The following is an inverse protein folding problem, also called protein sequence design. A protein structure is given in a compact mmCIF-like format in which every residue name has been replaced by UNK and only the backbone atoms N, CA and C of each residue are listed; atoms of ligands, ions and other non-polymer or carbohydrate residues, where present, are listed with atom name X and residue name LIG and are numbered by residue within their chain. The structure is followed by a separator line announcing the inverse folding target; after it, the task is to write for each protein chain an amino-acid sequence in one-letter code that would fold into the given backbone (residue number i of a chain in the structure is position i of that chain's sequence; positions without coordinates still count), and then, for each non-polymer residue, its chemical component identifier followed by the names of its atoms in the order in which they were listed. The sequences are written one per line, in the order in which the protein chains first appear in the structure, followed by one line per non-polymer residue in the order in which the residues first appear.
data_IF_295128544669
#
_entry.id   IF_295128544669
#
_cell.length_a   1.000
_cell.length_b   1.000
_cell.length_c   1.000
_cell.angle_alpha   90.00
_cell.angle_beta   90.00
_cell.angle_gamma   90.00
#
_symmetry.space_group_name_H-M   'P 1'
#
loop_
_entity.id
_entity.type
_entity.pdbx_description
1 polymer ?
#
# COMPACT_ATOMS: atom_id res chain seq x y z
N UNK A 1 -34.87 23.93 5.21
CA UNK A 1 -33.90 22.50 4.63
C UNK A 1 -32.88 22.57 4.98
N UNK A 2 -32.91 21.57 5.56
CA UNK A 2 -30.95 20.98 6.02
C UNK A 2 -30.17 20.55 4.88
N UNK A 3 -28.86 21.10 5.03
CA UNK A 3 -28.15 20.42 3.78
C UNK A 3 -26.82 19.95 4.76
N UNK A 4 -26.11 18.98 4.78
CA UNK A 4 -24.53 18.26 4.76
C UNK A 4 -23.64 18.59 3.79
N UNK A 5 -22.35 19.51 4.36
CA UNK A 5 -20.81 19.85 3.82
C UNK A 5 -19.76 18.59 3.62
N UNK A 6 -19.69 17.99 2.73
CA UNK A 6 -18.78 17.25 2.93
C UNK A 6 -17.23 17.83 2.28
N UNK A 7 -16.31 17.68 3.38
CA UNK A 7 -14.89 18.85 3.02
C UNK A 7 -14.08 18.18 3.27
N UNK A 8 -13.16 18.25 2.45
CA UNK A 8 -11.71 17.78 2.75
C UNK A 8 -10.76 17.56 3.87
N UNK A 9 -9.84 17.21 3.76
CA UNK A 9 -9.00 17.31 5.32
C UNK A 9 -8.73 18.83 5.23
N UNK A 10 -8.60 19.38 4.17
CA UNK A 10 -8.10 21.08 4.88
C UNK A 10 -9.07 22.06 4.99
N UNK A 11 -10.54 21.57 4.83
CA UNK A 11 -11.71 21.95 5.53
C UNK A 11 -12.24 22.55 4.38
N UNK A 12 -11.64 22.36 2.75
CA UNK A 12 -12.25 23.06 1.32
C UNK A 12 -13.55 22.02 1.52
N UNK A 13 -14.66 22.72 0.75
CA UNK A 13 -16.17 22.07 0.64
C UNK A 13 -16.00 21.62 -0.31
N UNK A 14 -16.26 19.99 -0.31
CA UNK A 14 -16.61 18.97 -1.71
C UNK A 14 -17.41 18.82 -2.42
N UNK A 15 -18.82 18.85 -1.46
CA UNK A 15 -19.79 18.59 -2.13
C UNK A 15 -20.70 18.90 -0.97
N UNK A 16 -22.02 19.54 -1.17
CA UNK A 16 -23.36 20.24 -0.47
C UNK A 16 -24.41 19.01 -0.52
N UNK A 17 -24.59 18.22 0.20
CA UNK A 17 -26.02 17.29 -0.10
C UNK A 17 -27.17 18.30 1.02
N UNK A 18 -28.13 18.21 0.10
CA UNK A 18 -29.29 18.72 0.46
C UNK A 18 -29.81 17.24 1.38
N UNK A 19 -30.54 17.26 2.26
CA UNK A 19 -31.74 16.21 3.16
C UNK A 19 -32.36 16.39 2.28
N UNK A 20 -33.14 15.03 1.85
CA UNK A 20 -34.54 14.71 1.44
C UNK A 20 -35.06 13.90 2.42
N UNK A 21 -36.24 13.91 2.86
CA UNK A 21 -36.82 13.32 4.12
C UNK A 21 -36.10 13.23 5.69
N UNK A 22 -35.12 12.38 5.91
CA UNK A 22 -34.26 11.85 7.26
C UNK A 22 -33.09 11.56 6.59
N UNK A 23 -32.78 11.38 5.13
CA UNK A 23 -31.48 10.64 4.62
C UNK A 23 -30.30 12.34 3.63
N UNK A 24 -29.34 12.29 3.50
CA UNK A 24 -28.62 12.39 2.22
C UNK A 24 -28.30 11.52 1.45
N UNK A 25 -29.20 12.23 0.26
CA UNK A 25 -28.60 10.87 -0.97
C UNK A 25 -27.90 11.57 -1.92
N UNK A 26 -26.47 11.33 -1.74
CA UNK A 26 -25.25 11.99 -2.74
C UNK A 26 -25.35 10.89 -4.04
N UNK A 27 -25.45 11.54 -5.23
CA UNK A 27 -24.94 11.15 -6.44
C UNK A 27 -24.23 11.85 -7.30
N UNK A 28 -23.23 10.96 -7.02
CA UNK A 28 -22.00 11.12 -7.45
C UNK A 28 -21.69 11.32 -8.85
N UNK A 29 -23.03 11.11 -10.09
CA UNK A 29 -22.90 10.61 -11.56
C UNK A 29 -23.75 12.13 -11.54
N UNK A 30 -24.47 13.13 -10.86
CA UNK A 30 -25.44 14.03 -11.29
C UNK A 30 -24.51 15.34 -11.07
N UNK A 31 -23.63 15.17 -10.34
CA UNK A 31 -23.05 16.66 -10.31
C UNK A 31 -21.60 16.55 -10.74
N UNK A 32 -20.99 18.04 -11.92
CA UNK A 32 -20.05 18.45 -11.77
C UNK A 32 -18.66 17.86 -11.36
N UNK A 33 -17.95 16.65 -12.15
CA UNK A 33 -17.01 16.34 -11.38
C UNK A 33 -15.77 16.96 -11.43
N UNK A 34 -15.52 17.85 -10.37
CA UNK A 34 -13.98 18.92 -10.74
C UNK A 34 -13.07 17.85 -10.22
N UNK A 35 -12.11 17.57 -11.03
CA UNK A 35 -10.74 16.40 -10.59
C UNK A 35 -9.75 17.47 -9.72
N UNK A 36 -9.90 17.70 -8.49
CA UNK A 36 -9.27 17.91 -7.23
C UNK A 36 -7.93 17.64 -7.76
N UNK A 37 -6.54 18.50 -8.17
CA UNK A 37 -5.49 18.65 -7.89
C UNK A 37 -4.75 18.04 -6.59
N UNK A 38 -4.03 16.57 -6.95
CA UNK A 38 -3.62 16.54 -5.54
C UNK A 38 -2.70 17.65 -5.47
N UNK A 39 -2.63 18.04 -4.06
CA UNK A 39 -1.85 19.12 -3.53
C UNK A 39 -0.38 18.58 -3.26
N UNK A 40 -0.53 17.46 -2.63
CA UNK A 40 0.39 16.81 -1.63
C UNK A 40 0.75 15.44 -2.27
N UNK A 41 2.02 14.83 -3.27
CA UNK A 41 2.77 13.48 -3.46
C UNK A 41 3.66 13.66 -2.60
N UNK A 42 3.37 12.42 -2.05
CA UNK A 42 4.52 11.61 -1.07
C UNK A 42 4.69 10.06 -1.61
N UNK A 43 6.23 9.86 -1.49
CA UNK A 43 7.19 8.89 -1.96
C UNK A 43 5.92 7.50 -1.48
N UNK A 44 5.60 7.00 -0.57
CA UNK A 44 4.62 6.46 0.24
C UNK A 44 3.43 6.55 -0.27
N UNK A 45 2.65 7.16 -0.81
CA UNK A 45 1.84 6.98 -1.59
C UNK A 45 1.69 6.40 -2.87
N UNK A 46 2.73 6.86 -3.78
CA UNK A 46 2.77 6.50 -5.01
C UNK A 46 3.59 4.97 -4.78
N UNK A 47 4.33 4.61 -4.02
CA UNK A 47 4.83 3.30 -3.42
C UNK A 47 3.53 2.41 -3.18
N UNK A 48 2.41 2.79 -2.29
CA UNK A 48 1.20 2.32 -2.46
C UNK A 48 0.28 2.04 -3.52
N UNK A 49 0.15 3.27 -4.58
CA UNK A 49 -0.72 3.28 -5.82
C UNK A 49 -0.26 2.08 -6.33
N UNK A 50 0.98 1.77 -6.69
CA UNK A 50 1.61 0.99 -7.89
C UNK A 50 1.84 -0.09 -6.90
N UNK A 51 0.96 -1.10 -5.50
CA UNK A 51 1.06 -2.10 -5.69
C UNK A 51 2.65 -2.47 -4.59
N UNK A 52 2.94 -1.29 -3.72
CA UNK A 52 3.94 -1.65 -3.51
C UNK A 52 5.27 -2.20 -3.48
N UNK A 53 5.44 -1.15 -4.92
CA UNK A 53 6.54 -0.98 -6.12
C UNK A 53 8.16 -0.73 -5.10
N UNK A 54 9.20 -1.31 -5.34
CA UNK A 54 10.38 -1.16 -4.67
C UNK A 54 10.73 0.40 -5.00
N UNK A 55 10.70 1.16 -3.83
CA UNK A 55 10.70 2.89 -3.60
C UNK A 55 12.18 3.26 -4.20
N UNK A 56 13.51 2.24 -4.34
CA UNK A 56 14.59 2.89 -5.17
C UNK A 56 14.50 2.49 -6.54
N UNK A 57 13.41 1.89 -7.37
CA UNK A 57 12.89 1.76 -8.89
C UNK A 57 12.49 2.94 -8.95
N UNK A 58 11.34 3.50 -7.96
CA UNK A 58 10.46 4.34 -8.13
C UNK A 58 11.45 5.72 -8.50
N UNK A 59 12.47 5.78 -7.65
CA UNK A 59 13.26 6.95 -7.62
C UNK A 59 13.95 6.78 -8.89
N UNK A 60 14.58 5.94 -8.91
CA UNK A 60 14.98 5.90 -10.43
C UNK A 60 14.30 5.93 -11.53
N UNK A 61 12.66 5.67 -12.05
CA UNK A 61 12.10 5.92 -12.82
C UNK A 61 12.38 7.36 -13.12
N UNK A 62 11.49 8.14 -11.47
CA UNK A 62 11.36 9.57 -11.09
C UNK A 62 13.23 10.54 -11.97
N UNK A 63 14.00 10.08 -11.33
CA UNK A 63 15.31 10.87 -11.74
C UNK A 63 15.32 10.64 -13.14
N UNK A 64 15.29 9.23 -13.69
CA UNK A 64 15.61 9.24 -15.62
C UNK A 64 14.52 9.53 -16.18
N UNK A 65 13.27 10.41 -15.73
CA UNK A 65 12.01 10.46 -16.54
C UNK A 65 11.73 9.53 -17.33
N UNK A 66 11.09 8.90 -16.50
CA UNK A 66 10.54 7.35 -17.33
C UNK A 66 9.07 7.24 -16.77
N UNK A 67 8.64 8.02 -16.15
CA UNK A 67 7.79 8.10 -15.59
C UNK A 67 6.58 9.75 -15.85
N UNK A 68 4.85 9.60 -16.50
CA UNK A 68 4.65 10.56 -16.85
C UNK A 68 3.29 11.03 -15.67
N UNK A 69 3.47 12.02 -15.50
CA UNK A 69 2.32 12.44 -14.40
C UNK A 69 2.35 12.75 -12.95
N UNK A 70 4.05 11.98 -12.22
CA UNK A 70 4.23 11.77 -10.70
C UNK A 70 4.93 12.98 -10.69
N UNK A 71 4.03 13.85 -9.52
CA UNK A 71 4.98 14.86 -9.15
C UNK A 71 6.71 15.28 -8.42
N UNK A 72 7.46 15.83 -8.96
CA UNK A 72 8.82 15.62 -8.10
C UNK A 72 8.31 14.98 -6.50
N UNK A 73 9.01 13.88 -6.12
CA UNK A 73 8.98 13.52 -5.21
C UNK A 73 10.29 13.74 -4.61
N UNK A 74 10.61 14.77 -3.27
CA UNK A 74 11.94 14.74 -2.59
C UNK A 74 11.41 14.30 -1.68
N UNK A 75 10.48 13.43 -0.78
CA UNK A 75 10.24 12.68 0.93
C UNK A 75 11.67 11.13 0.60
N UNK A 76 12.23 11.42 2.10
CA UNK A 76 12.71 10.56 2.32
C UNK A 76 11.78 9.09 2.20
N UNK A 77 12.57 7.78 1.86
CA UNK A 77 11.48 6.85 1.91
C UNK A 77 10.89 6.34 3.23
N UNK A 78 9.84 6.51 3.75
CA UNK A 78 9.57 5.63 5.05
C UNK A 78 9.28 4.07 4.91
N UNK A 79 9.86 3.80 6.00
CA UNK A 79 10.00 2.34 6.22
C UNK A 79 8.19 1.76 5.84
N UNK A 80 7.96 1.01 4.92
CA UNK A 80 6.74 0.23 4.71
C UNK A 80 6.82 -1.06 5.46
N UNK A 81 5.43 -1.29 6.45
CA UNK A 81 5.43 -2.41 7.49
C UNK A 81 5.28 -3.74 6.31
N UNK A 82 4.37 -3.65 5.94
CA UNK A 82 3.89 -4.48 5.05
C UNK A 82 4.79 -5.43 3.83
N UNK A 83 6.00 -4.01 3.61
CA UNK A 83 6.83 -4.54 2.35
C UNK A 83 7.66 -4.80 3.49
N UNK A 84 8.40 -5.16 4.42
CA UNK A 84 9.42 -5.66 5.52
C UNK A 84 8.72 -6.74 5.63
N UNK A 85 7.38 -6.82 5.71
CA UNK A 85 7.22 -8.00 6.64
C UNK A 85 7.36 -9.71 5.36
N UNK A 86 6.52 -8.80 4.42
CA UNK A 86 6.26 -9.49 3.09
C UNK A 86 7.73 -9.79 1.91
N UNK A 87 8.68 -8.92 2.22
CA UNK A 87 10.22 -9.16 2.05
C UNK A 87 10.90 -9.81 3.08
N UNK A 88 10.50 -9.99 3.95
CA UNK A 88 11.31 -10.84 4.95
C UNK A 88 11.98 -12.08 4.68
N UNK A 89 12.92 -12.50 4.62
CA UNK A 89 13.65 -13.51 4.11
C UNK A 89 13.90 -14.68 5.18
N UNK A 90 13.62 -16.10 5.21
CA UNK A 90 13.85 -16.33 6.39
C UNK A 90 15.49 -16.79 6.53
N UNK A 91 15.82 -16.36 7.57
CA UNK A 91 17.36 -16.54 7.72
C UNK A 91 17.98 -18.59 7.71
N UNK A 92 19.12 -18.48 7.08
CA UNK A 92 19.94 -19.61 6.77
C UNK A 92 19.48 -20.19 8.00
N UNK A 93 19.05 -21.79 8.00
CA UNK A 93 19.19 -23.15 9.14
C UNK A 93 20.49 -22.63 9.38
N UNK A 94 20.92 -23.56 10.69
CA UNK A 94 22.46 -23.39 11.40
C UNK A 94 22.64 -25.17 10.92
N UNK A 95 23.80 -25.01 10.30
CA UNK A 95 24.14 -26.35 9.50
C UNK A 95 24.10 -27.37 10.84
N UNK A 96 23.32 -29.08 10.68
CA UNK A 96 23.48 -29.65 11.68
C UNK A 96 24.97 -30.56 11.56
N UNK A 97 25.90 -30.09 12.67
CA UNK A 97 27.20 -30.63 12.61
C UNK A 97 26.75 -32.58 12.74
N UNK A 98 25.90 -32.74 13.06
CA UNK A 98 25.48 -34.44 13.66
C UNK A 98 24.18 -34.92 12.46
N UNK A 99 25.23 -36.38 12.29
CA UNK A 99 24.79 -37.61 11.55
C UNK A 99 24.26 -38.74 12.21
N UNK A 100 23.38 -39.51 11.96
CA UNK A 100 23.85 -40.70 12.36
C UNK A 100 25.16 -41.41 11.82
N UNK A 101 25.94 -42.20 12.72
CA UNK A 101 27.05 -43.44 12.12
C UNK A 101 26.75 -44.47 11.96
N UNK A 102 25.61 -45.36 12.88
CA UNK A 102 25.20 -46.22 13.21
C UNK A 102 24.02 -46.40 12.15
N UNK A 103 23.11 -47.86 12.27
CA UNK A 103 22.37 -48.63 11.18
C UNK A 103 21.37 -47.94 12.44
N UNK A 104 20.43 -47.27 12.29
CA UNK A 104 19.03 -47.30 12.88
C UNK A 104 19.24 -46.30 13.85
N UNK A 105 20.08 -45.44 14.06
CA UNK A 105 19.95 -44.53 15.40
C UNK A 105 19.60 -43.17 15.14
N UNK A 106 18.86 -43.16 14.13
CA UNK A 106 17.84 -41.84 13.71
C UNK A 106 16.68 -42.57 12.91
N UNK A 107 15.93 -41.95 13.09
CA UNK A 107 14.14 -43.01 12.36
C UNK A 107 13.86 -41.06 12.70
N UNK A 108 13.33 -41.13 10.83
CA UNK A 108 12.35 -40.13 10.71
C UNK A 108 11.35 -40.77 9.53
N UNK A 109 10.20 -40.37 10.44
CA UNK A 109 8.91 -40.88 9.78
C UNK A 109 7.91 -39.67 9.75
N UNK A 110 7.69 -39.79 8.21
CA UNK A 110 7.02 -38.74 8.24
C UNK A 110 4.88 -39.45 8.00
N UNK A 111 4.08 -38.20 8.15
CA UNK A 111 2.93 -39.08 8.19
C UNK A 111 2.02 -38.34 7.16
N UNK A 112 2.02 -38.70 6.01
CA UNK A 112 1.08 -38.40 4.41
C UNK A 112 -0.35 -37.99 5.18
N UNK A 113 -1.00 -37.10 4.86
CA UNK A 113 -2.43 -37.06 5.15
C UNK A 113 -3.38 -37.73 3.90
N UNK A 114 -4.38 -37.61 4.94
CA UNK A 114 -5.80 -38.87 3.74
C UNK A 114 -5.68 -38.44 2.19
#
# INVERSE_FOLDING_TARGET
MMYETIKDPTGLEMFKVKMRSKSFSFNQMKEEQIAFPVTTSSVNLWHKRLGHFHILGMNYMLKNQLVCGVLSLTEKPAECEACRFGKQTRKPFPKSSWRASKKLQLVHIDVAGP
#
